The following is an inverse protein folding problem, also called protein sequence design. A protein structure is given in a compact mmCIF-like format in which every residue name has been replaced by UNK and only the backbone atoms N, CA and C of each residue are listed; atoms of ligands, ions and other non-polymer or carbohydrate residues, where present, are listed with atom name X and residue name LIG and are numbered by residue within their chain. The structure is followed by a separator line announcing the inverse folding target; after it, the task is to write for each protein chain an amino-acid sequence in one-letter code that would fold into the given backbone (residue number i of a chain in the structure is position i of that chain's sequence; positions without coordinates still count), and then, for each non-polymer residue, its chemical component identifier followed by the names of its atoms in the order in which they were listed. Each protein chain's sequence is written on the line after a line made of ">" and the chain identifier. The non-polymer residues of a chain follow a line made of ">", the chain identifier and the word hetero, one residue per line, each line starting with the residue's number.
data_IF_937924734494
#
_entry.id   IF_937924734494
#
_cell.length_a   1.000
_cell.length_b   1.000
_cell.length_c   1.000
_cell.angle_alpha   90.00
_cell.angle_beta   90.00
_cell.angle_gamma   90.00
#
_symmetry.space_group_name_H-M   'P 1'
#
loop_
_entity.id
_entity.type
_entity.pdbx_description
1 polymer ?
#
# COMPACT_ATOMS: atom_id res chain seq x y z
N UNK A 1 12.33 -5.73 9.69
CA UNK A 1 10.59 -5.55 8.65
C UNK A 1 10.11 -4.48 8.41
N UNK A 2 10.39 -4.44 7.20
CA UNK A 2 10.42 -3.22 6.51
C UNK A 2 9.20 -3.14 5.44
N UNK A 3 8.08 -1.96 5.35
CA UNK A 3 6.74 -1.92 4.78
C UNK A 3 6.36 -0.23 4.57
N UNK A 4 6.61 -0.69 3.20
CA UNK A 4 6.33 1.07 2.44
C UNK A 4 4.97 0.63 2.10
N UNK A 5 4.20 2.10 2.06
CA UNK A 5 2.59 2.19 2.06
C UNK A 5 2.47 3.27 1.51
N UNK A 6 1.94 3.17 0.40
CA UNK A 6 1.55 4.33 -0.55
C UNK A 6 0.16 4.11 -1.18
N UNK A 7 -0.75 5.27 -0.55
CA UNK A 7 -2.02 4.65 -0.97
C UNK A 7 -2.52 6.79 -1.25
N UNK A 8 -3.88 6.81 -1.14
CA UNK A 8 -4.42 8.30 -1.35
C UNK A 8 -5.23 8.22 -0.68
N UNK A 9 -6.17 9.20 -0.25
CA UNK A 9 -7.16 9.60 0.64
C UNK A 9 -8.42 10.03 -0.35
N UNK A 10 -9.43 10.31 -0.07
CA UNK A 10 -10.88 11.14 -0.26
C UNK A 10 -10.31 12.33 -1.14
N UNK A 11 -9.56 13.41 -0.33
CA UNK A 11 -9.49 14.71 -1.02
C UNK A 11 -8.07 15.30 -1.34
N UNK A 12 -6.93 13.67 -0.59
CA UNK A 12 -5.46 14.40 -0.94
C UNK A 12 -4.82 12.79 -1.95
N UNK A 13 -4.05 13.69 -2.96
CA UNK A 13 -3.33 12.90 -3.64
C UNK A 13 -2.86 11.99 -2.75
N UNK A 14 -1.64 11.09 -4.03
CA UNK A 14 -0.96 10.01 -3.44
C UNK A 14 0.14 9.87 -2.48
N UNK A 15 0.17 9.22 -1.26
CA UNK A 15 1.62 9.96 -0.89
C UNK A 15 2.10 8.26 0.23
N UNK A 16 3.14 8.50 0.08
CA UNK A 16 3.29 7.52 1.32
C UNK A 16 3.23 7.64 2.79
N UNK A 17 2.45 7.33 3.03
CA UNK A 17 1.61 6.73 4.81
C UNK A 17 2.61 6.07 5.68
N UNK A 18 3.48 4.76 5.61
CA UNK A 18 4.58 4.55 5.65
C UNK A 18 5.81 4.57 4.51
N UNK A 19 7.05 4.73 5.46
CA UNK A 19 8.20 4.78 4.42
C UNK A 19 8.98 3.32 4.68
N UNK A 20 9.13 2.57 5.71
CA UNK A 20 9.74 1.78 6.32
C UNK A 20 11.14 2.70 6.84
N UNK A 21 12.41 1.34 6.91
CA UNK A 21 13.68 1.76 7.38
C UNK A 21 14.07 2.10 6.02
N UNK A 22 13.74 2.30 4.80
CA UNK A 22 14.44 2.59 3.21
C UNK A 22 15.45 3.62 3.42
N UNK A 23 15.88 3.59 2.78
CA UNK A 23 17.37 4.88 2.31
C UNK A 23 16.57 5.92 1.70
N UNK A 24 16.04 5.52 0.73
CA UNK A 24 15.08 5.86 -0.30
C UNK A 24 14.26 5.02 -0.97
N UNK A 25 12.46 5.45 -0.14
CA UNK A 25 11.55 4.76 0.03
C UNK A 25 10.80 4.99 -1.41
N UNK A 26 11.35 6.24 -2.45
CA UNK A 26 10.62 6.14 -3.41
C UNK A 26 11.19 5.28 -4.48
N UNK A 27 12.49 5.30 -4.42
CA UNK A 27 13.14 4.04 -5.56
C UNK A 27 12.81 2.93 -5.12
N UNK A 28 12.77 2.27 -4.17
CA UNK A 28 12.61 0.90 -4.09
C UNK A 28 10.77 0.86 -4.32
N UNK A 29 10.10 1.82 -4.15
CA UNK A 29 8.39 1.56 -4.81
C UNK A 29 8.74 1.41 -6.14
N UNK A 30 9.50 2.35 -6.45
CA UNK A 30 9.10 3.03 -8.35
C UNK A 30 10.02 1.20 -8.75
N UNK A 31 10.66 0.92 -8.27
CA UNK A 31 11.82 -0.68 -8.60
C UNK A 31 10.82 -1.50 -8.57
N UNK A 32 9.93 -2.29 -7.09
CA UNK A 32 8.76 -3.05 -7.40
C UNK A 32 7.67 -3.13 -8.15
N UNK A 33 7.06 -1.37 -8.59
CA UNK A 33 5.73 -1.44 -9.39
C UNK A 33 6.21 -1.14 -11.05
N UNK A 34 7.85 -1.18 -11.12
CA UNK A 34 8.35 -1.19 -12.70
C UNK A 34 7.16 -1.82 -13.80
N UNK A 35 6.75 -0.66 -14.47
CA UNK A 35 5.56 -1.61 -15.80
C UNK A 35 4.37 -2.35 -15.07
N UNK A 36 3.96 -1.76 -14.36
CA UNK A 36 2.74 -2.04 -13.77
C UNK A 36 1.46 -1.05 -13.43
N UNK A 37 1.42 0.02 -14.00
CA UNK A 37 0.74 1.04 -13.69
C UNK A 37 -0.59 0.79 -14.46
N UNK A 38 -0.91 0.17 -15.00
CA UNK A 38 -2.71 -0.64 -15.51
C UNK A 38 -2.96 -1.45 -14.55
N UNK A 39 -2.19 -2.22 -13.66
CA UNK A 39 -2.65 -3.29 -12.94
C UNK A 39 -3.36 -2.33 -11.82
N UNK A 40 -4.78 -2.86 -11.54
CA UNK A 40 -5.65 -2.27 -10.51
C UNK A 40 -5.51 -3.68 -9.19
N UNK A 41 -5.05 -4.73 -9.47
CA UNK A 41 -4.02 -5.62 -8.29
C UNK A 41 -2.80 -6.43 -8.62
N UNK A 42 -2.33 -6.29 -8.17
CA UNK A 42 -0.86 -6.66 -8.07
C UNK A 42 -0.64 -7.75 -7.05
N UNK A 43 0.14 -8.98 -7.03
CA UNK A 43 1.28 -9.56 -6.42
C UNK A 43 2.54 -9.72 -6.82
N UNK A 44 3.58 -9.05 -6.97
CA UNK A 44 4.96 -9.54 -7.53
C UNK A 44 5.99 -10.03 -6.12
N UNK A 45 6.77 -11.04 -6.61
CA UNK A 45 7.81 -11.25 -5.83
C UNK A 45 9.17 -10.62 -6.36
N UNK A 46 10.09 -9.98 -5.88
CA UNK A 46 10.94 -9.62 -6.58
C UNK A 46 12.23 -10.11 -5.55
N UNK A 47 13.26 -10.47 -5.53
CA UNK A 47 14.30 -11.54 -4.48
C UNK A 47 13.32 -11.70 -3.18
N UNK A 48 13.51 -10.55 -2.48
CA UNK A 48 13.27 -10.63 -0.96
C UNK A 48 11.59 -10.04 -0.22
N UNK A 49 11.46 -8.95 -1.72
CA UNK A 49 10.13 -8.13 -1.48
C UNK A 49 9.45 -8.55 -2.35
N UNK A 50 7.95 -8.19 -1.40
CA UNK A 50 6.96 -8.80 -2.49
C UNK A 50 6.13 -7.33 -2.57
N UNK A 51 5.80 -6.87 -3.76
CA UNK A 51 5.23 -5.59 -4.29
C UNK A 51 3.61 -6.38 -4.58
N UNK A 52 2.51 -5.32 -3.66
CA UNK A 52 1.46 -5.81 -3.24
C UNK A 52 0.68 -4.51 -3.83
N UNK A 53 -0.79 -4.34 -4.81
CA UNK A 53 -1.21 -3.62 -4.82
C UNK A 53 -3.18 -4.15 -4.68
N UNK A 54 -3.98 -3.35 -4.22
CA UNK A 54 -4.96 -4.33 -4.03
C UNK A 54 -6.16 -2.90 -3.84
N UNK A 55 -7.35 -2.88 -4.38
CA UNK A 55 -8.23 -1.83 -4.37
C UNK A 55 -8.85 -1.71 -2.69
N UNK A 56 -9.17 -0.58 -2.23
CA UNK A 56 -9.42 -0.67 -0.58
C UNK A 56 -10.84 -1.24 -0.61
N UNK A 57 -10.77 -2.28 1.08
CA UNK A 57 -11.56 -3.25 0.71
C UNK A 57 -12.82 -3.11 1.54
N UNK A 58 -12.81 -1.92 1.73
CA UNK A 58 -14.23 -1.43 2.20
C UNK A 58 -14.61 -0.57 1.16
N UNK A 59 -14.24 -0.23 0.40
CA UNK A 59 -15.00 0.32 -1.23
C UNK A 59 -14.39 2.14 -1.29
N UNK A 60 -13.73 2.43 0.03
CA UNK A 60 -13.65 3.68 0.41
C UNK A 60 -13.21 4.72 -1.58
N UNK A 61 -13.27 5.43 -1.61
CA UNK A 61 -13.02 6.45 -2.76
C UNK A 61 -12.64 7.58 -2.84
N UNK A 62 -12.01 8.07 -3.94
CA UNK A 62 -11.48 9.68 -4.21
C UNK A 62 -12.60 10.48 -4.23
N UNK A 63 -12.66 12.01 -4.59
CA UNK A 63 -13.20 12.56 -5.09
C UNK A 63 -14.05 12.65 -6.71
N UNK A 64 -13.45 11.60 -7.33
CA UNK A 64 -13.78 11.44 -8.44
C UNK A 64 -14.64 9.97 -8.37
N UNK A 65 -14.79 9.48 -7.47
CA UNK A 65 -15.70 8.14 -7.61
C UNK A 65 -15.22 6.66 -7.58
N UNK A 66 -13.34 7.04 -8.05
CA UNK A 66 -13.08 5.82 -8.35
C UNK A 66 -12.41 5.10 -6.73
N UNK A 67 -12.45 4.07 -6.44
CA UNK A 67 -11.87 3.03 -5.44
C UNK A 67 -10.55 3.47 -5.34
N UNK A 68 -10.11 3.60 -3.91
CA UNK A 68 -8.31 4.19 -3.25
C UNK A 68 -7.39 2.90 -3.70
N UNK A 69 -6.51 2.48 -4.08
CA UNK A 69 -5.64 1.73 -4.71
C UNK A 69 -4.87 1.50 -3.24
N UNK A 70 -4.31 0.80 -2.95
CA UNK A 70 -3.64 0.59 -1.53
C UNK A 70 -2.25 -0.38 -2.20
N UNK A 71 -1.02 0.70 -1.98
CA UNK A 71 -0.07 -0.23 -3.20
C UNK A 71 1.10 -0.20 -1.78
N UNK A 72 1.50 -1.49 -1.90
CA UNK A 72 2.78 -1.98 -0.52
C UNK A 72 3.82 -2.58 -1.10
N UNK A 73 4.80 -2.32 -0.55
CA UNK A 73 6.44 -2.96 -0.60
C UNK A 73 6.46 -3.74 0.47
N UNK A 74 6.67 -4.84 0.73
CA UNK A 74 6.72 -5.50 2.17
C UNK A 74 8.08 -5.89 1.69
N UNK A 75 9.18 -6.64 3.47
CA UNK A 75 10.11 -7.18 3.39
C UNK A 75 10.27 -7.93 4.29
N UNK A 76 10.87 -9.14 4.87
CA UNK A 76 11.54 -9.68 5.62
C UNK A 76 10.64 -10.73 5.97
N UNK A 77 10.38 -11.13 6.71
CA UNK A 77 9.08 -12.83 7.51
C UNK A 77 7.84 -12.69 6.99
N UNK A 78 7.24 -11.40 6.54
CA UNK A 78 6.04 -11.27 6.31
C UNK A 78 5.65 -12.15 4.73
N UNK A 79 6.74 -11.80 3.86
CA UNK A 79 6.83 -12.22 2.38
C UNK A 79 6.61 -13.83 2.71
N UNK A 80 7.16 -14.13 3.47
CA UNK A 80 6.62 -15.84 3.21
C UNK A 80 5.89 -16.56 3.48
N UNK A 81 4.30 -15.41 3.56
CA UNK A 81 2.87 -15.95 3.58
C UNK A 81 2.10 -15.12 2.60
N UNK A 82 2.61 -14.41 1.77
CA UNK A 82 2.16 -13.78 0.52
C UNK A 82 2.26 -14.27 -0.96
N UNK A 83 1.93 -15.41 -1.25
CA UNK A 83 1.85 -15.93 -2.48
C UNK A 83 0.90 -15.27 -3.41
N UNK A 84 -0.06 -14.24 -3.28
CA UNK A 84 -1.53 -13.79 -3.70
C UNK A 84 -1.95 -12.80 -3.47
N UNK A 85 -2.41 -11.98 -4.46
CA UNK A 85 -3.17 -10.44 -3.29
C UNK A 85 -4.11 -10.68 -2.65
N UNK A 86 -4.80 -11.52 -2.69
CA UNK A 86 -5.67 -12.16 -1.56
C UNK A 86 -5.46 -12.76 0.16
N UNK A 87 -4.15 -13.17 -0.21
CA UNK A 87 -2.91 -13.99 0.89
C UNK A 87 -2.61 -12.53 1.34
N UNK A 88 -1.99 -11.25 0.92
CA UNK A 88 -1.31 -10.28 1.05
C UNK A 88 -2.34 -9.30 1.57
N UNK A 89 -3.58 -9.15 0.74
CA UNK A 89 -5.19 -8.64 1.46
C UNK A 89 -5.17 -9.03 3.00
N UNK A 90 -5.25 -10.09 3.10
CA UNK A 90 -5.58 -10.80 4.31
C UNK A 90 -4.74 -10.64 5.42
N UNK A 91 -3.24 -11.09 5.53
CA UNK A 91 -2.35 -10.52 6.10
C UNK A 91 -1.70 -9.19 6.43
N UNK A 92 -2.14 -8.08 5.41
CA UNK A 92 -1.74 -6.83 5.63
C UNK A 92 -2.84 -6.15 6.23
N UNK A 93 -4.23 -6.17 5.89
CA UNK A 93 -5.20 -5.17 5.94
C UNK A 93 -5.86 -5.64 7.20
N UNK A 94 -5.73 -6.73 7.47
CA UNK A 94 -5.81 -7.42 9.49
C UNK A 94 -5.55 -6.66 10.28
N UNK A 95 -4.41 -6.54 9.61
CA UNK A 95 -3.59 -5.34 10.78
C UNK A 95 -4.30 -3.99 11.15
N UNK A 96 -4.57 -3.86 12.59
CA UNK A 96 -4.79 -2.34 12.88
C UNK A 96 -4.05 -1.32 12.43
N UNK A 97 -2.94 -1.57 12.58
CA UNK A 97 -1.91 -0.04 12.22
C UNK A 97 -2.33 0.23 10.75
N UNK A 98 -2.75 -0.50 9.84
CA UNK A 98 -3.40 -0.28 8.75
C UNK A 98 -4.63 0.14 8.34
N UNK A 99 -5.47 -0.51 8.46
CA UNK A 99 -7.07 -0.47 8.30
C UNK A 99 -7.85 -0.04 9.18
N UNK A 100 -7.34 0.11 10.38
CA UNK A 100 -7.89 1.15 11.46
C UNK A 100 -7.10 2.26 11.33
N UNK A 101 -6.28 2.53 11.34
CA UNK A 101 -5.48 3.94 10.41
C UNK A 101 -5.48 4.47 9.34
N UNK A 102 -6.10 3.79 8.38
CA UNK A 102 -6.54 3.96 7.03
C UNK A 102 -8.15 4.83 7.15
N UNK A 103 -8.71 3.76 7.80
CA UNK A 103 -10.69 4.62 8.24
C UNK A 103 -10.14 5.50 9.38
N UNK A 104 -9.46 6.11 9.82
CA UNK A 104 -9.24 7.57 10.50
C UNK A 104 -8.85 8.82 9.60
N UNK A 105 -7.95 8.36 8.71
CA UNK A 105 -7.18 9.67 7.75
C UNK A 105 -7.74 9.80 6.39
N UNK A 106 -8.10 8.44 6.22
CA UNK A 106 -8.96 8.55 4.40
C UNK A 106 -9.31 10.02 3.79
N UNK A 107 -10.65 10.49 4.91
CA UNK A 107 -11.77 11.92 4.67
C UNK A 107 -10.59 12.97 5.17
N UNK A 108 -10.11 12.71 5.34
CA UNK A 108 -8.83 13.79 6.57
C UNK A 108 -8.63 14.77 4.98
N UNK A 109 -8.97 16.62 5.41
CA UNK A 109 -8.44 17.29 4.35
C UNK A 109 -6.84 17.32 3.96
N UNK A 110 -6.22 17.02 4.16
CA UNK A 110 -4.40 16.65 4.41
C UNK A 110 -4.25 15.40 4.47
N UNK A 111 -3.06 14.87 3.98
CA UNK A 111 -2.51 13.24 4.15
C UNK A 111 -1.49 13.63 5.93
N UNK A 112 -1.79 12.51 6.69
CA UNK A 112 -0.81 12.88 7.75
C UNK A 112 0.46 12.41 7.70
N UNK A 113 1.75 13.19 8.33
CA UNK A 113 2.60 12.87 8.01
C UNK A 113 3.09 11.60 7.57
N UNK A 114 4.14 11.13 6.72
CA UNK A 114 4.98 9.92 6.79
C UNK A 114 5.41 9.12 8.12
N UNK A 115 4.93 8.16 8.39
CA UNK A 115 5.96 7.54 9.60
C UNK A 115 6.89 6.46 8.57
#
# INVERSE_FOLDING_TARGET
>A
MSLIWATRGRTWGFRFLFKGDFKDPLQEYEEAFAGTDSDQELCRRTGDTVALRFPDPDGRQDTAGRVIPHDFVISGPLTAGIDSVNDGRRLIWSRPDISGHFAEIWDAPKPPPPQ
#
